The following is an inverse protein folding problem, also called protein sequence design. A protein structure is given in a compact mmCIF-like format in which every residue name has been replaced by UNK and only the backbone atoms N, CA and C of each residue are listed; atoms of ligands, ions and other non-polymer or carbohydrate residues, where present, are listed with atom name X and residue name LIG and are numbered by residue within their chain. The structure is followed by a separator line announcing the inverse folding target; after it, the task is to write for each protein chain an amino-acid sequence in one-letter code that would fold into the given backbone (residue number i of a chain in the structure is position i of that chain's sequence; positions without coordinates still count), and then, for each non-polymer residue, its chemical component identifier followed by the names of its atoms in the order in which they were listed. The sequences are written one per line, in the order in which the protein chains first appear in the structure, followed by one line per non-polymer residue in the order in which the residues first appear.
data_IF_435337491521
#
_entry.id   IF_435337491521
#
_cell.length_a   1.000
_cell.length_b   1.000
_cell.length_c   1.000
_cell.angle_alpha   90.00
_cell.angle_beta   90.00
_cell.angle_gamma   90.00
#
_symmetry.space_group_name_H-M   'P 1'
#
loop_
_entity.id
_entity.type
_entity.pdbx_description
1 polymer ?
#
# COMPACT_ATOMS: atom_id res chain seq x y z
N UNK A 1 -3.10 2.47 16.84
CA UNK A 1 -1.88 2.61 15.92
C UNK A 1 -2.05 2.30 14.55
N UNK A 2 -2.41 1.68 14.41
CA UNK A 2 -2.82 1.21 12.89
C UNK A 2 -3.73 1.83 12.20
N UNK A 3 -4.83 2.01 12.86
CA UNK A 3 -6.46 2.80 12.55
C UNK A 3 -6.00 4.04 12.55
N UNK A 4 -5.55 4.42 13.57
CA UNK A 4 -4.99 6.15 13.47
C UNK A 4 -4.02 6.28 12.23
N UNK A 5 -3.31 5.41 12.05
CA UNK A 5 -2.11 5.75 10.75
C UNK A 5 -3.47 5.56 9.18
N UNK A 6 -4.05 4.42 9.44
CA UNK A 6 -5.05 4.85 8.35
C UNK A 6 -6.17 5.84 8.32
N UNK A 7 -6.63 6.49 9.30
CA UNK A 7 -7.67 7.62 9.55
C UNK A 7 -7.32 8.85 9.24
N UNK A 8 -6.01 9.19 9.43
CA UNK A 8 -5.82 10.41 9.02
C UNK A 8 -4.81 10.81 7.65
N UNK A 9 -4.71 9.40 6.91
CA UNK A 9 -3.83 9.28 5.33
C UNK A 9 -4.91 8.90 4.09
N UNK A 10 -5.50 8.40 4.92
CA UNK A 10 -6.80 7.84 3.67
C UNK A 10 -8.51 7.82 3.82
N UNK A 11 -8.87 8.82 3.34
CA UNK A 11 -10.67 9.51 3.72
C UNK A 11 -11.15 7.87 3.05
N UNK A 12 -12.41 6.95 4.09
CA UNK A 12 -13.27 5.94 3.95
C UNK A 12 -12.48 4.66 2.95
N UNK A 13 -11.06 4.12 3.87
CA UNK A 13 -10.33 3.00 3.17
C UNK A 13 -11.11 1.65 3.12
N UNK A 14 -11.04 0.95 1.64
CA UNK A 14 -11.74 0.08 1.73
C UNK A 14 -11.74 -1.28 2.55
N UNK A 15 -12.82 -1.88 3.11
CA UNK A 15 -12.93 -2.61 4.42
C UNK A 15 -12.14 -3.93 4.47
N UNK A 16 -11.51 -4.30 2.74
CA UNK A 16 -10.46 -5.22 2.73
C UNK A 16 -9.44 -4.93 3.29
N UNK A 17 -8.77 -3.79 2.68
CA UNK A 17 -7.50 -3.23 2.50
C UNK A 17 -7.30 -2.87 4.34
N UNK A 18 -8.51 -2.67 4.96
CA UNK A 18 -8.41 -2.25 6.80
C UNK A 18 -7.93 -3.68 7.34
N UNK A 19 -8.85 -4.82 6.55
CA UNK A 19 -8.60 -6.33 7.26
C UNK A 19 -7.19 -6.85 6.82
N UNK A 20 -7.04 -6.43 5.86
CA UNK A 20 -5.68 -6.78 5.39
C UNK A 20 -4.37 -6.29 6.25
N UNK A 21 -4.63 -4.88 6.55
CA UNK A 21 -3.80 -3.90 6.99
C UNK A 21 -3.82 -4.73 8.32
N UNK A 22 -4.85 -4.53 9.17
CA UNK A 22 -4.69 -5.40 10.77
C UNK A 22 -4.44 -6.71 10.96
N UNK A 23 -4.19 -7.36 9.87
CA UNK A 23 -3.39 -9.06 9.98
C UNK A 23 -1.97 -8.66 10.00
N UNK A 24 -1.36 -7.67 9.18
CA UNK A 24 0.32 -7.37 8.90
C UNK A 24 0.90 -7.22 10.71
N UNK A 25 1.91 -7.22 11.13
CA UNK A 25 2.94 -7.19 12.05
C UNK A 25 2.53 -6.01 12.21
N UNK A 26 2.65 -5.06 13.59
CA UNK A 26 2.54 -3.87 14.01
C UNK A 26 4.52 -3.35 13.51
N UNK A 27 4.28 -2.15 12.63
CA UNK A 27 5.63 -1.68 12.25
C UNK A 27 6.46 -1.34 13.37
N UNK A 28 7.73 -1.53 13.74
CA UNK A 28 8.29 -0.95 15.00
C UNK A 28 8.46 0.42 14.46
N UNK A 29 8.70 1.42 15.77
CA UNK A 29 8.92 2.55 15.57
C UNK A 29 9.29 3.74 14.98
N UNK A 30 10.80 3.20 14.30
CA UNK A 30 11.68 3.49 13.61
C UNK A 30 11.07 3.15 11.61
N UNK A 31 10.00 2.48 11.53
CA UNK A 31 9.66 2.37 10.88
C UNK A 31 8.08 2.63 10.35
N UNK A 32 7.66 3.86 11.12
CA UNK A 32 6.37 3.86 11.00
C UNK A 32 6.48 5.59 10.29
N UNK A 33 7.18 6.03 9.88
CA UNK A 33 6.86 7.18 8.78
C UNK A 33 7.05 6.41 7.24
N UNK A 34 7.83 6.04 6.78
CA UNK A 34 8.34 4.99 6.13
C UNK A 34 6.89 4.41 5.60
N UNK A 35 6.22 3.55 6.82
CA UNK A 35 4.70 2.75 6.64
C UNK A 35 3.71 3.91 6.54
N UNK A 36 4.17 5.07 6.65
CA UNK A 36 2.84 6.20 6.64
C UNK A 36 2.75 6.88 5.22
N UNK A 37 4.45 6.64 4.62
CA UNK A 37 4.54 7.81 3.52
C UNK A 37 3.99 6.77 2.06
N UNK A 38 4.30 5.22 2.83
CA UNK A 38 4.16 3.78 1.50
C UNK A 38 2.36 3.87 1.71
N UNK A 39 1.66 4.09 2.65
CA UNK A 39 0.41 3.31 2.54
C UNK A 39 -0.32 4.00 1.36
N UNK A 40 -0.27 5.20 0.90
CA UNK A 40 -1.57 5.63 0.25
C UNK A 40 -1.11 5.23 -0.97
N UNK A 41 -0.10 5.15 -1.41
CA UNK A 41 0.65 4.66 -2.55
C UNK A 41 -0.02 2.63 -2.80
N UNK A 42 0.29 2.01 -1.64
CA UNK A 42 -0.17 0.76 -1.77
C UNK A 42 -1.56 0.71 -1.57
N UNK A 43 -2.60 1.80 -0.91
CA UNK A 43 -3.74 1.74 -1.16
C UNK A 43 -4.64 2.10 -2.38
N UNK A 44 -3.61 2.95 -3.08
CA UNK A 44 -4.19 3.09 -4.76
C UNK A 44 -3.87 1.66 -5.65
N UNK A 45 -2.58 1.18 -5.33
CA UNK A 45 -2.43 -0.08 -6.04
C UNK A 45 -3.64 -0.95 -5.81
N UNK A 46 -4.08 -1.38 -4.55
CA UNK A 46 -5.08 -1.89 -4.33
C UNK A 46 -6.34 -1.87 -4.93
N UNK A 47 -6.93 -0.32 -4.88
CA UNK A 47 -7.81 0.06 -5.70
C UNK A 47 -7.85 -0.04 -6.95
N UNK A 48 -6.57 -0.03 -7.73
CA UNK A 48 -6.40 -0.41 -9.27
C UNK A 48 -6.79 -1.43 -9.71
N UNK A 49 -5.57 -2.79 -8.88
CA UNK A 49 -5.73 -3.88 -8.85
C UNK A 49 -7.13 -4.33 -8.94
N UNK A 50 -8.25 -4.17 -7.99
CA UNK A 50 -9.25 -4.49 -7.50
C UNK A 50 -10.76 -4.17 -8.66
N UNK A 51 -9.81 -2.84 -9.17
CA UNK A 51 -11.23 -2.53 -10.69
C UNK A 51 -10.57 -2.96 -12.24
N UNK A 52 -8.84 -3.10 -12.10
CA UNK A 52 -8.67 -3.91 -13.15
C UNK A 52 -9.36 -5.47 -13.21
N UNK A 53 -9.39 -5.91 -11.94
CA UNK A 53 -9.51 -7.42 -11.94
C UNK A 53 -11.36 -7.37 -11.91
N UNK A 54 -12.23 -6.71 -11.56
CA UNK A 54 -13.47 -6.55 -11.88
C UNK A 54 -13.67 -6.48 -13.55
N UNK A 55 -13.04 -5.93 -13.93
CA UNK A 55 -12.79 -5.33 -15.39
C UNK A 55 -12.33 -6.59 -16.33
N UNK A 56 -11.74 -7.79 -15.73
CA UNK A 56 -11.60 -8.68 -16.39
C UNK A 56 -9.65 -8.11 -17.10
N UNK A 57 -9.50 -7.10 -17.09
CA UNK A 57 -8.13 -6.39 -17.62
C UNK A 57 -7.24 -7.16 -17.13
N UNK A 58 -6.73 -7.92 -17.82
CA UNK A 58 -4.95 -8.14 -17.25
C UNK A 58 -3.91 -7.64 -17.57
N UNK A 59 -4.40 -6.73 -18.38
CA UNK A 59 -3.06 -6.03 -19.27
C UNK A 59 -2.49 -5.15 -18.02
N UNK A 60 -3.83 -4.49 -18.03
CA UNK A 60 -3.72 -3.60 -16.93
C UNK A 60 -3.02 -3.81 -15.61
N UNK A 61 -3.99 -4.86 -15.06
CA UNK A 61 -3.70 -5.95 -13.41
C UNK A 61 -1.88 -6.12 -13.43
N UNK A 62 -1.07 -6.78 -14.90
CA UNK A 62 0.14 -6.91 -14.89
C UNK A 62 1.10 -5.59 -14.53
N UNK A 63 0.64 -4.39 -15.60
CA UNK A 63 1.29 -3.17 -15.26
C UNK A 63 1.25 -2.40 -14.00
N UNK A 64 0.25 -2.56 -13.24
CA UNK A 64 0.30 -2.33 -12.03
C UNK A 64 1.12 -3.31 -11.07
N UNK A 65 0.87 -4.08 -11.37
CA UNK A 65 2.05 -5.20 -10.74
C UNK A 65 3.72 -4.84 -10.81
N UNK A 66 3.58 -4.50 -11.61
CA UNK A 66 5.03 -3.53 -12.17
C UNK A 66 5.55 -2.34 -11.54
N UNK A 67 4.46 -1.79 -11.67
CA UNK A 67 4.63 -0.70 -10.85
C UNK A 67 4.60 -0.57 -9.19
N UNK A 68 4.20 -1.30 -8.24
CA UNK A 68 4.21 -1.56 -7.51
C UNK A 68 4.93 -2.62 -7.00
N UNK A 69 5.65 -3.52 -7.85
CA UNK A 69 7.06 -3.88 -7.32
C UNK A 69 8.57 -3.18 -7.85
N UNK A 70 7.85 -1.81 -8.12
CA UNK A 70 9.25 -0.62 -9.12
C UNK A 70 8.88 0.16 -7.40
N UNK A 71 7.79 0.63 -6.83
CA UNK A 71 7.30 1.27 -6.22
C UNK A 71 8.12 0.58 -4.68
N UNK A 72 8.00 -0.49 -4.28
CA UNK A 72 8.59 -1.92 -3.39
C UNK A 72 10.04 -1.39 -3.44
N UNK A 73 10.72 -1.88 -4.31
CA UNK A 73 12.17 -1.80 -4.59
C UNK A 73 12.82 -0.30 -4.23
N UNK A 74 11.79 0.82 -4.49
CA UNK A 74 12.25 1.58 -4.39
C UNK A 74 12.11 2.96 -3.32
N UNK A 75 11.66 1.77 -2.35
CA UNK A 75 10.98 1.58 -0.50
C UNK A 75 12.08 1.02 0.35
N UNK A 76 12.76 0.25 -0.32
CA UNK A 76 13.68 -0.30 0.07
C UNK A 76 15.43 0.15 0.01
N UNK A 77 15.41 1.14 -1.39
CA UNK A 77 16.87 1.63 -1.34
C UNK A 77 16.63 3.14 -0.89
N UNK A 78 15.24 3.63 -0.39
CA UNK A 78 14.98 5.06 0.75
C UNK A 78 16.20 4.54 2.02
N UNK A 79 16.14 3.15 2.38
CA UNK A 79 16.57 2.53 3.71
C UNK A 79 17.65 2.82 3.94
N UNK A 80 18.75 3.17 2.85
CA UNK A 80 20.39 2.90 2.67
C UNK A 80 20.89 4.23 2.88
N UNK A 81 20.26 5.69 2.92
CA UNK A 81 20.47 6.77 2.52
C UNK A 81 21.00 7.76 4.09
N UNK A 82 20.74 6.69 4.91
CA UNK A 82 21.28 7.80 6.58
C UNK A 82 22.20 7.08 7.27
#
# INVERSE_FOLDING_TARGET
MQKEILDGIIDNPDPKFVLILESLPQPKDADIEKVRQALPQMYDFFIRKKNAFKKRDLKEFEKILEQEVDFVRGLDEFAFNY
#
